data_IF_701542607977
#
_entry.id   IF_701542607977
#
_cell.length_a   1.000
_cell.length_b   1.000
_cell.length_c   1.000
_cell.angle_alpha   90.00
_cell.angle_beta   90.00
_cell.angle_gamma   90.00
#
_symmetry.space_group_name_H-M   'P 1'
#
loop_
_entity.id
_entity.type
_entity.pdbx_description
1 polymer ?
#
# COMPACT_ATOMS: atom_id res chain seq x y z
N UNK A 1 52.72 7.02 -2.91
CA UNK A 1 52.70 5.46 -2.26
C UNK A 1 51.84 4.85 -3.72
N UNK A 2 52.35 3.64 -4.40
CA UNK A 2 51.55 3.08 -5.58
C UNK A 2 50.14 2.24 -5.41
N UNK A 3 50.55 1.26 -4.11
CA UNK A 3 50.30 0.43 -3.44
C UNK A 3 48.56 0.90 -2.59
N UNK A 4 48.78 2.29 -2.23
CA UNK A 4 47.60 2.54 -1.89
C UNK A 4 46.49 3.47 -2.75
N UNK A 5 47.09 3.50 -3.97
CA UNK A 5 46.03 4.09 -4.94
C UNK A 5 45.66 3.06 -5.22
N UNK A 6 45.72 1.99 -5.67
CA UNK A 6 45.49 1.15 -6.30
C UNK A 6 44.46 -0.20 -5.40
N UNK A 7 44.76 0.09 -4.28
CA UNK A 7 44.06 -0.31 -3.07
C UNK A 7 42.53 0.04 -2.72
N UNK A 8 42.99 1.84 -2.84
CA UNK A 8 41.70 2.43 -2.96
C UNK A 8 40.52 2.25 -4.47
N UNK A 9 41.50 2.12 -5.40
CA UNK A 9 40.77 2.04 -6.42
C UNK A 9 39.66 0.63 -6.46
N UNK A 10 40.75 -0.47 -6.28
CA UNK A 10 40.16 -2.02 -5.91
C UNK A 10 38.84 -1.58 -4.96
N UNK A 11 39.17 -1.49 -3.70
CA UNK A 11 37.85 -1.14 -2.60
C UNK A 11 36.88 0.09 -3.91
N UNK A 12 37.20 0.69 -4.21
CA UNK A 12 36.06 1.68 -4.59
C UNK A 12 34.90 0.82 -6.07
N UNK A 13 35.97 0.16 -6.31
CA UNK A 13 35.27 -0.56 -7.90
C UNK A 13 34.51 -2.38 -7.27
N UNK A 14 34.97 -2.70 -6.07
CA UNK A 14 34.04 -3.59 -5.29
C UNK A 14 33.31 -3.58 -4.64
N UNK A 15 32.90 -2.24 -4.29
CA UNK A 15 31.37 -1.87 -3.34
C UNK A 15 30.72 -1.57 -4.25
N UNK A 16 29.53 -2.39 -4.34
CA UNK A 16 28.13 -2.04 -5.26
C UNK A 16 27.66 -1.40 -4.12
N UNK A 17 26.78 -0.18 -4.75
CA UNK A 17 25.91 0.35 -4.05
C UNK A 17 24.67 -0.41 -4.37
N UNK A 18 23.80 -0.58 -2.99
CA UNK A 18 22.69 -1.53 -3.03
C UNK A 18 21.26 -0.64 -3.00
N UNK A 19 20.83 -0.38 -4.14
CA UNK A 19 19.40 0.70 -4.23
C UNK A 19 18.25 -0.13 -3.72
N UNK A 20 17.46 0.16 -2.72
CA UNK A 20 16.22 -0.14 -2.56
C UNK A 20 15.47 0.53 -3.08
N UNK A 21 14.72 -0.55 -4.27
CA UNK A 21 13.59 -0.32 -4.87
C UNK A 21 11.97 0.09 -4.07
N UNK A 22 11.29 0.76 -4.83
CA UNK A 22 10.12 1.30 -4.54
C UNK A 22 9.39 0.73 -3.92
N UNK A 23 8.50 0.62 -2.91
CA UNK A 23 7.80 0.24 -2.76
C UNK A 23 6.00 -0.23 -3.26
N UNK A 24 5.81 -1.01 -3.78
CA UNK A 24 4.54 -1.19 -4.83
C UNK A 24 3.69 -1.30 -3.66
N UNK A 25 2.49 -0.52 -3.33
CA UNK A 25 1.89 -1.18 -2.44
C UNK A 25 0.11 -1.41 -2.82
N UNK A 26 0.59 -1.59 -4.15
CA UNK A 26 -0.68 -2.15 -5.12
C UNK A 26 -0.91 -3.68 -5.12
N UNK A 27 0.10 -4.34 -4.55
CA UNK A 27 0.07 -6.00 -5.00
C UNK A 27 -1.07 -6.31 -3.88
N UNK A 28 -0.72 -5.10 -2.43
CA UNK A 28 -1.92 -5.85 -1.70
C UNK A 28 -3.55 -5.64 -1.65
N UNK A 29 -3.81 -4.59 -2.93
CA UNK A 29 -5.43 -4.38 -3.24
C UNK A 29 -5.81 -5.83 -3.56
N UNK A 30 -5.39 -6.86 -3.90
CA UNK A 30 -5.68 -8.20 -4.76
C UNK A 30 -6.59 -8.87 -3.79
N UNK A 31 -5.78 -8.27 -2.36
CA UNK A 31 -6.46 -9.43 -0.98
C UNK A 31 -7.16 -8.68 -0.61
N UNK A 32 -7.53 -7.15 -0.30
CA UNK A 32 -8.64 -6.42 -0.11
C UNK A 32 -9.79 -6.76 -0.54
N UNK A 33 -10.25 -6.49 -1.90
CA UNK A 33 -11.03 -6.64 -2.59
C UNK A 33 -11.91 -8.32 -2.57
N UNK A 34 -10.81 -9.42 -1.87
CA UNK A 34 -11.73 -10.58 -1.61
C UNK A 34 -11.96 -10.62 -0.16
N UNK A 35 -11.74 -9.68 0.66
CA UNK A 35 -12.28 -9.55 2.32
C UNK A 35 -13.71 -8.79 2.05
N UNK A 36 -14.36 -7.83 0.95
CA UNK A 36 -14.96 -7.30 1.52
C UNK A 36 -16.58 -7.59 0.57
N UNK A 37 -16.34 -8.77 -0.46
CA UNK A 37 -17.08 -9.30 -0.90
C UNK A 37 -18.09 -10.12 -0.28
N UNK A 38 -18.12 -10.32 0.96
CA UNK A 38 -18.56 -12.33 1.36
C UNK A 38 -19.13 -11.40 2.90
N UNK A 39 -19.97 -9.97 2.88
CA UNK A 39 -20.57 -9.21 3.98
C UNK A 39 -22.20 -8.73 3.53
N UNK A 40 -22.86 -9.56 2.37
CA UNK A 40 -23.96 -9.07 2.10
C UNK A 40 -24.76 -10.06 1.25
N UNK A 41 -24.79 -11.37 2.48
CA UNK A 41 -25.89 -12.27 2.15
C UNK A 41 -27.13 -12.54 3.42
N UNK A 42 -28.38 -12.01 3.29
CA UNK A 42 -29.37 -13.00 3.42
C UNK A 42 -30.99 -12.55 3.14
N UNK A 43 -31.79 -13.39 2.53
CA UNK A 43 -32.72 -13.22 2.40
C UNK A 43 -33.88 -11.93 1.78
N UNK A 44 -34.66 -12.03 1.27
CA UNK A 44 -35.92 -13.34 0.36
C UNK A 44 -36.88 -12.31 -0.76
N UNK A 45 -37.08 -13.57 -1.58
CA UNK A 45 -37.28 -13.20 -3.15
C UNK A 45 -39.33 -12.82 -3.06
N UNK A 46 -39.86 -12.62 -4.06
CA UNK A 46 -39.97 -13.16 -5.74
C UNK A 46 -40.58 -12.42 -6.62
N UNK A 47 -40.57 -12.55 -7.82
CA UNK A 47 -41.29 -12.75 -9.41
C UNK A 47 -41.33 -11.96 -9.89
N UNK A 48 -40.94 -12.54 -11.65
CA UNK A 48 -40.85 -12.07 -12.55
C UNK A 48 -39.88 -12.71 -13.95
N UNK A 49 -40.86 -13.52 -14.77
CA UNK A 49 -40.35 -14.24 -15.55
C UNK A 49 -39.51 -13.79 -17.18
N UNK A 50 -38.57 -14.84 -17.08
CA UNK A 50 -38.65 -14.97 -18.94
C UNK A 50 -36.78 -15.10 -19.32
N UNK A 51 -36.51 -15.98 -20.31
CA UNK A 51 -35.68 -15.77 -21.13
C UNK A 51 -33.97 -16.69 -21.27
N UNK A 52 -34.87 -18.11 -21.99
CA UNK A 52 -33.94 -19.13 -22.17
C UNK A 52 -33.17 -19.04 -23.40
N UNK A 53 -32.22 -18.98 -22.95
CA UNK A 53 -30.93 -19.58 -24.34
C UNK A 53 -29.70 -19.61 -23.70
N UNK A 54 -28.83 -21.09 -23.52
CA UNK A 54 -27.82 -21.42 -23.17
C UNK A 54 -26.88 -21.85 -24.46
N UNK A 55 -25.97 -21.29 -25.00
CA UNK A 55 -25.00 -22.10 -26.18
C UNK A 55 -24.36 -21.42 -26.61
N UNK A 56 -22.91 -21.90 -25.69
CA UNK A 56 -21.78 -22.35 -26.52
C UNK A 56 -20.64 -21.82 -27.38
N UNK A 57 -19.89 -21.37 -26.95
CA UNK A 57 -18.58 -21.02 -27.66
C UNK A 57 -18.30 -20.71 -29.22
N UNK A 58 -17.54 -19.64 -28.98
CA UNK A 58 -16.95 -19.14 -30.50
C UNK A 58 -15.81 -17.99 -30.67
N UNK A 59 -14.49 -18.75 -30.37
CA UNK A 59 -13.50 -17.33 -30.57
C UNK A 59 -13.18 -17.03 -31.65
N UNK A 60 -13.16 -15.64 -31.36
CA UNK A 60 -11.57 -15.22 -32.14
C UNK A 60 -12.27 -13.26 -31.93
N UNK A 61 -10.95 -12.75 -31.91
CA UNK A 61 -10.25 -12.10 -31.58
C UNK A 61 -10.66 -10.13 -32.43
N UNK A 62 -10.44 -9.41 -31.79
CA UNK A 62 -10.49 -8.19 -32.06
C UNK A 62 -10.95 -6.86 -31.74
N UNK A 63 -10.36 -5.99 -30.82
CA UNK A 63 -9.22 -5.37 -30.55
C UNK A 63 -9.76 -3.52 -29.79
N UNK A 64 -8.59 -3.43 -28.77
CA UNK A 64 -8.48 -2.61 -27.97
C UNK A 64 -9.27 -1.69 -26.97
N UNK A 65 -9.34 -2.52 -25.66
CA UNK A 65 -9.33 -2.25 -24.48
C UNK A 65 -7.69 -2.19 -24.35
N UNK A 66 -7.32 -0.87 -24.34
CA UNK A 66 -5.78 0.12 -23.65
C UNK A 66 -7.00 -0.07 -21.98
N UNK A 67 -6.65 -1.22 -21.29
CA UNK A 67 -6.72 -0.94 -19.92
C UNK A 67 -5.39 -0.53 -19.48
N UNK A 68 -5.84 1.26 -18.85
CA UNK A 68 -5.10 2.36 -18.47
C UNK A 68 -4.15 1.96 -17.29
N UNK A 69 -2.71 1.64 -17.76
CA UNK A 69 -2.11 1.23 -16.37
C UNK A 69 -2.93 1.59 -15.41
N UNK A 70 -3.23 0.54 -14.44
CA UNK A 70 -3.60 1.12 -13.26
C UNK A 70 -2.65 1.59 -12.21
N UNK A 71 -2.80 2.81 -12.39
CA UNK A 71 -2.10 3.80 -11.59
C UNK A 71 -1.24 2.85 -10.34
N UNK A 72 0.27 2.25 -10.43
CA UNK A 72 0.50 1.35 -9.22
C UNK A 72 0.76 2.36 -8.20
N UNK A 73 0.53 2.34 -7.28
CA UNK A 73 0.86 3.30 -6.03
C UNK A 73 1.99 2.99 -5.28
N UNK A 74 3.43 3.49 -6.04
CA UNK A 74 4.96 3.04 -5.94
C UNK A 74 4.96 4.39 -4.98
N UNK A 75 5.55 3.95 -3.77
CA UNK A 75 6.06 4.54 -2.64
C UNK A 75 7.73 4.97 -1.92
N UNK A 76 8.27 5.28 -2.85
CA UNK A 76 9.61 5.43 -2.32
C UNK A 76 9.97 4.96 -1.05
N UNK A 77 10.91 4.12 -0.88
CA UNK A 77 11.62 3.43 0.25
C UNK A 77 11.63 4.30 1.30
N UNK A 78 12.34 5.41 1.07
CA UNK A 78 12.64 6.38 2.49
C UNK A 78 11.84 7.25 2.66
N UNK A 79 10.31 7.44 1.72
CA UNK A 79 9.51 7.67 2.35
C UNK A 79 8.33 6.79 3.47
N UNK A 80 8.49 5.44 2.63
CA UNK A 80 7.78 4.39 3.30
C UNK A 80 8.54 4.06 4.49
N UNK A 81 9.89 4.45 4.87
CA UNK A 81 10.49 3.98 5.79
C UNK A 81 10.06 5.39 6.69
N UNK A 82 10.38 6.47 6.30
CA UNK A 82 9.80 7.71 7.30
C UNK A 82 8.48 7.01 7.90
N UNK A 83 7.89 7.16 7.13
CA UNK A 83 6.19 6.70 7.91
C UNK A 83 6.14 5.85 8.56
N UNK A 84 6.67 4.61 8.60
CA UNK A 84 6.81 3.26 9.22
C UNK A 84 7.24 3.68 10.47
N UNK A 85 8.47 4.26 10.74
CA UNK A 85 9.48 4.72 11.72
C UNK A 85 8.50 5.66 12.60
N UNK A 86 7.51 6.35 12.16
CA UNK A 86 6.98 7.53 12.96
C UNK A 86 5.99 6.84 13.54
N UNK A 87 5.35 5.80 12.99
CA UNK A 87 3.94 5.33 13.52
C UNK A 87 4.37 4.12 14.30
N UNK A 88 5.56 3.88 14.42
CA UNK A 88 6.01 2.76 15.33
C UNK A 88 6.67 3.29 16.68
N UNK A 89 7.09 4.82 16.56
CA UNK A 89 7.92 5.89 17.48
C UNK A 89 6.24 5.80 18.19
N UNK A 90 4.95 6.11 17.79
CA UNK A 90 3.69 6.80 18.37
C UNK A 90 3.30 5.35 19.16
N UNK A 91 3.38 4.42 18.19
CA UNK A 91 2.40 3.27 19.18
C UNK A 91 3.57 2.83 20.59
N UNK A 92 4.71 3.18 20.54
CA UNK A 92 5.57 3.01 21.76
C UNK A 92 5.66 3.64 22.78
N UNK A 93 5.29 4.86 22.01
CA UNK A 93 4.98 6.20 22.71
C UNK A 93 3.96 6.21 23.86
N UNK A 94 2.84 5.49 23.17
CA UNK A 94 1.29 5.63 23.79
C UNK A 94 1.26 4.16 24.59
N UNK A 95 1.99 2.88 24.26
CA UNK A 95 2.11 1.89 25.16
C UNK A 95 2.67 2.35 26.52
N UNK A 96 4.02 2.93 26.42
CA UNK A 96 4.69 3.92 27.88
C UNK A 96 3.66 4.82 28.48
N UNK A 97 2.84 5.64 28.03
CA UNK A 97 2.15 6.77 28.49
C UNK A 97 0.97 6.06 28.81
N UNK A 98 0.27 4.79 28.30
CA UNK A 98 -1.20 4.49 28.31
C UNK A 98 -0.59 2.62 28.68
N UNK A 99 -0.46 1.81 30.13
CA UNK A 99 -0.24 0.81 30.34
C UNK A 99 -1.89 0.73 29.82
N UNK A 100 -1.87 -0.79 28.93
CA UNK A 100 -2.97 -1.62 28.32
C UNK A 100 -3.49 -0.34 27.02
N UNK A 101 -3.24 0.47 26.45
CA UNK A 101 -3.79 1.31 25.53
C UNK A 101 -3.39 1.07 24.07
N UNK A 102 -4.71 -0.10 23.87
CA UNK A 102 -5.12 -0.69 22.78
C UNK A 102 -5.71 0.64 21.06
N UNK A 103 -4.09 1.05 20.59
CA UNK A 103 -4.63 2.16 19.83
C UNK A 103 -5.56 1.19 18.35
N UNK A 104 -6.56 1.93 18.43
CA UNK A 104 -7.07 1.31 17.11
C UNK A 104 -6.19 1.94 15.72
N UNK A 105 -6.21 1.19 14.67
CA UNK A 105 -5.83 1.17 13.64
C UNK A 105 -6.54 3.04 12.91
N UNK A 106 -7.95 3.41 13.02
CA UNK A 106 -8.92 4.51 12.73
C UNK A 106 -7.93 5.84 13.71
N UNK A 107 -7.61 5.61 14.53
CA UNK A 107 -7.03 6.39 15.57
C UNK A 107 -5.42 6.78 15.14
N UNK A 108 -4.47 5.62 14.86
CA UNK A 108 -3.42 5.75 14.44
C UNK A 108 -3.08 6.25 12.73
N UNK A 109 -4.33 6.13 11.96
CA UNK A 109 -4.02 6.66 10.99
C UNK A 109 -4.39 8.35 11.16
N UNK A 110 -5.38 8.61 11.91
CA UNK A 110 -6.05 10.16 12.25
C UNK A 110 -4.92 11.18 12.92
N UNK A 111 -4.29 10.14 13.70
CA UNK A 111 -3.04 10.75 14.57
C UNK A 111 -1.96 10.88 13.30
N UNK A 112 -1.19 10.01 12.72
CA UNK A 112 -0.67 10.33 10.75
C UNK A 112 -0.98 11.84 10.60
N UNK A 113 -2.67 11.68 10.05
CA UNK A 113 -2.79 12.47 9.22
C UNK A 113 -2.98 13.88 9.74
N UNK A 114 -3.00 13.60 11.34
CA UNK A 114 -3.10 15.56 12.06
C UNK A 114 -1.24 16.06 12.07
N UNK A 115 -0.36 15.07 12.13
CA UNK A 115 0.94 15.07 12.19
C UNK A 115 1.39 15.66 11.08
N UNK A 116 1.12 15.06 10.19
CA UNK A 116 1.67 15.85 8.39
C UNK A 116 0.50 16.59 8.03
N UNK A 117 -0.36 17.53 9.07
CA UNK A 117 -1.26 17.71 8.28
C UNK A 117 -0.60 19.48 8.39
N UNK A 118 0.25 20.12 8.52
CA UNK A 118 0.70 20.97 7.84
C UNK A 118 1.88 21.13 6.37
N UNK A 119 2.19 19.58 5.99
CA UNK A 119 2.60 19.23 4.61
C UNK A 119 1.49 19.18 3.67
N UNK A 120 0.54 19.14 4.18
CA UNK A 120 -1.15 18.48 3.00
C UNK A 120 -1.58 19.82 2.96
N UNK A 121 -1.31 20.48 1.51
CA UNK A 121 -1.87 21.73 0.65
C UNK A 121 -3.03 21.45 -0.15
N UNK A 122 -3.96 19.69 -0.31
CA UNK A 122 -5.32 19.73 -0.59
C UNK A 122 -5.91 18.63 -0.24
N UNK A 123 -7.05 18.82 -0.51
CA UNK A 123 -7.52 17.49 -0.44
C UNK A 123 -7.95 16.44 -0.61
N UNK A 124 -7.02 16.40 -2.40
CA UNK A 124 -6.64 15.67 -3.03
C UNK A 124 -5.23 14.78 -2.65
N UNK A 125 -4.00 15.67 -1.87
CA UNK A 125 -3.60 14.99 -1.41
C UNK A 125 -3.86 14.10 -0.14
N UNK A 126 -4.78 15.11 0.82
CA UNK A 126 -5.31 14.11 2.18
C UNK A 126 -5.55 12.72 1.84
N UNK A 127 -6.29 12.71 0.59
CA UNK A 127 -7.17 11.62 0.34
C UNK A 127 -5.82 10.19 0.06
N UNK A 128 -5.15 11.05 -0.72
CA UNK A 128 -3.78 9.93 -1.21
C UNK A 128 -2.86 9.69 -0.25
N UNK A 129 -2.56 10.15 0.92
CA UNK A 129 -2.13 10.22 2.17
C UNK A 129 -2.72 9.46 3.12
N UNK A 130 -3.72 9.44 2.89
CA UNK A 130 -4.59 8.62 3.78
C UNK A 130 -4.81 6.91 3.21
N UNK A 131 -4.89 6.94 2.15
CA UNK A 131 -4.69 5.59 1.35
C UNK A 131 -3.20 4.98 1.40
N UNK A 132 -2.34 5.98 1.04
CA UNK A 132 -1.01 5.35 1.26
C UNK A 132 -0.89 5.02 3.19
N UNK A 133 -1.45 5.68 3.74
CA UNK A 133 -0.86 4.81 5.15
C UNK A 133 -1.87 4.29 5.39
N UNK A 134 -2.98 3.82 4.98
CA UNK A 134 -4.13 2.60 5.31
C UNK A 134 -3.01 1.10 5.03
N UNK A 135 -2.45 1.54 3.55
CA UNK A 135 -1.69 0.34 3.01
C UNK A 135 -0.41 -0.32 3.86
N UNK A 136 0.68 1.19 4.12
CA UNK A 136 1.36 0.66 5.04
C UNK A 136 1.09 0.45 6.40
N UNK A 137 0.53 0.34 6.96
CA UNK A 137 -0.23 -0.23 8.07
C UNK A 137 -0.73 -1.87 8.05
N UNK A 138 -1.14 -1.72 6.90
CA UNK A 138 -1.63 -3.23 6.37
C UNK A 138 -0.14 -4.06 6.56
N UNK A 139 0.70 -3.61 5.44
CA UNK A 139 1.52 -4.10 5.08
C UNK A 139 2.59 -4.25 6.55
N UNK A 140 2.87 -3.69 7.30
CA UNK A 140 3.53 -3.26 8.90
C UNK A 140 2.87 -4.67 9.37
N UNK A 141 1.19 -5.02 9.42
CA UNK A 141 1.10 -6.21 9.85
C UNK A 141 0.57 -7.44 9.58
N UNK A 142 0.86 -7.38 8.52
CA UNK A 142 0.83 -8.66 7.40
C UNK A 142 2.11 -9.54 7.26
N UNK A 143 3.14 -8.93 7.29
CA UNK A 143 4.82 -9.44 6.91
C UNK A 143 5.28 -8.94 8.05
#
# INVERSE_FOLDING_TARGET
>A
PKHVKEAFRLLNKSIIRVETPDVNLDQDDEQQMEDQEDQDGVNEAPAGVNGVVNGLNGHSEDGGKDAAPKASLRLGFSEYRRISNLLVLHLRKAEEEEDDAALKRSELINWYLKEIESEIESEEELINKKKIIERVIHRLTHY
#
